data_IF_048962102888
#
_entry.id   IF_048962102888
#
_cell.length_a   1.000
_cell.length_b   1.000
_cell.length_c   1.000
_cell.angle_alpha   90.00
_cell.angle_beta   90.00
_cell.angle_gamma   90.00
#
_symmetry.space_group_name_H-M   'P 1'
#
loop_
_entity.id
_entity.type
_entity.pdbx_description
1 polymer ?
#
# COMPACT_ATOMS: atom_id res chain seq x y z
N UNK A 1 -18.87 -15.55 -3.59
CA UNK A 1 -19.27 -14.34 -4.62
C UNK A 1 -19.59 -14.28 -5.63
N UNK A 2 -20.99 -13.19 -5.61
CA UNK A 2 -21.35 -13.14 -6.66
C UNK A 2 -20.42 -12.99 -7.70
N UNK A 3 -20.56 -13.16 -9.21
CA UNK A 3 -19.69 -13.04 -10.19
C UNK A 3 -19.98 -11.38 -10.78
N UNK A 4 -21.11 -10.74 -10.03
CA UNK A 4 -21.16 -9.38 -10.79
C UNK A 4 -20.69 -8.17 -9.78
N UNK A 5 -20.06 -8.85 -8.56
CA UNK A 5 -19.76 -8.16 -7.55
C UNK A 5 -18.38 -7.64 -7.83
N UNK A 6 -18.16 -5.76 -7.74
CA UNK A 6 -16.56 -5.69 -7.46
C UNK A 6 -15.77 -5.87 -6.88
N UNK A 7 -14.92 -6.36 -7.21
CA UNK A 7 -13.79 -6.57 -5.79
C UNK A 7 -12.82 -5.90 -5.97
N UNK A 8 -12.47 -4.92 -4.96
CA UNK A 8 -11.67 -3.99 -3.91
C UNK A 8 -10.73 -4.74 -3.18
N UNK A 9 -9.31 -4.01 -3.81
CA UNK A 9 -8.34 -4.29 -2.50
C UNK A 9 -8.28 -2.84 -1.99
N UNK A 10 -8.18 -2.88 -0.55
CA UNK A 10 -8.17 -1.79 0.23
C UNK A 10 -7.07 -1.26 1.54
N UNK A 11 -6.46 -0.78 1.44
CA UNK A 11 -5.62 -0.86 2.73
C UNK A 11 -6.59 -1.02 4.01
N UNK A 12 -6.09 -1.87 4.82
CA UNK A 12 -7.02 -2.28 6.07
C UNK A 12 -6.46 -0.82 6.65
N UNK A 13 -6.13 -0.32 6.95
CA UNK A 13 -6.37 1.11 7.99
C UNK A 13 -6.94 2.45 7.90
N UNK A 14 -7.58 2.09 6.20
CA UNK A 14 -8.54 2.64 5.66
C UNK A 14 -10.13 2.60 6.19
N UNK A 15 -10.10 1.14 6.72
CA UNK A 15 -11.44 0.26 7.41
C UNK A 15 -11.14 0.61 8.78
N UNK A 16 -10.09 1.04 9.27
CA UNK A 16 -10.13 1.04 10.91
C UNK A 16 -9.39 -0.28 11.54
N UNK A 17 -8.73 -0.89 10.81
CA UNK A 17 -7.79 -1.35 11.45
C UNK A 17 -6.33 -0.66 11.54
N UNK A 18 -5.94 -1.39 12.62
CA UNK A 18 -4.69 -0.54 13.43
C UNK A 18 -3.67 -1.25 13.04
N UNK A 19 -3.09 -0.71 11.73
CA UNK A 19 -1.98 -1.20 11.08
C UNK A 19 -1.42 -0.45 10.84
N UNK A 20 -1.46 1.40 10.83
CA UNK A 20 -0.24 1.94 10.45
C UNK A 20 1.00 1.82 11.58
N UNK A 21 1.84 2.45 10.92
CA UNK A 21 3.27 2.49 11.44
C UNK A 21 3.32 2.71 13.43
N UNK A 22 2.43 3.24 13.54
CA UNK A 22 1.86 4.10 14.84
C UNK A 22 1.10 3.31 15.75
N UNK A 23 0.34 2.29 15.07
CA UNK A 23 -0.36 1.51 15.27
C UNK A 23 -1.67 2.55 15.64
N UNK A 24 -1.73 3.16 14.73
CA UNK A 24 -3.21 3.93 14.59
C UNK A 24 -3.99 3.86 13.30
N UNK A 25 -5.32 3.82 13.43
CA UNK A 25 -5.93 3.84 11.89
C UNK A 25 -5.61 4.81 11.15
N UNK A 26 -6.41 4.42 9.70
CA UNK A 26 -6.55 5.87 9.12
C UNK A 26 -8.04 6.02 8.93
N UNK A 27 -8.78 5.61 9.47
CA UNK A 27 -10.15 4.95 8.90
C UNK A 27 -11.40 6.15 8.21
N UNK A 28 -11.43 5.69 7.15
CA UNK A 28 -12.66 6.81 5.76
C UNK A 28 -13.52 6.29 6.42
N UNK A 29 -14.94 6.73 6.97
CA UNK A 29 -15.76 6.61 7.67
C UNK A 29 -16.83 6.55 6.09
N UNK A 30 -16.55 7.16 5.06
CA UNK A 30 -17.36 7.19 4.05
C UNK A 30 -16.85 6.35 2.90
N UNK A 31 -16.03 5.91 3.18
CA UNK A 31 -15.35 4.67 2.10
C UNK A 31 -16.62 3.26 2.64
N UNK A 32 -16.64 3.46 3.66
CA UNK A 32 -17.77 1.86 3.84
C UNK A 32 -18.41 2.06 3.28
N UNK A 33 -19.40 3.19 2.82
CA UNK A 33 -20.88 3.05 2.06
C UNK A 33 -20.11 3.17 0.87
N UNK A 34 -19.14 3.94 0.63
CA UNK A 34 -19.27 3.99 -1.30
C UNK A 34 -18.94 2.04 -1.53
N UNK A 35 -18.28 1.85 -0.34
CA UNK A 35 -17.64 0.44 -0.87
C UNK A 35 -19.20 -0.85 -1.17
N UNK A 36 -20.06 0.12 -0.24
CA UNK A 36 -21.23 -1.28 -0.51
C UNK A 36 -22.10 -2.15 -1.73
N UNK A 37 -21.92 -3.08 -1.77
CA UNK A 37 -22.35 -4.32 -2.67
C UNK A 37 -20.50 -4.94 -3.25
N UNK A 38 -20.00 -3.84 -3.06
CA UNK A 38 -18.62 -4.43 -3.35
C UNK A 38 -17.77 -5.70 -2.37
N UNK A 39 -17.34 -6.43 -3.17
CA UNK A 39 -16.08 -7.60 -1.95
C UNK A 39 -14.64 -6.60 -1.90
N UNK A 40 -14.49 -6.76 -0.47
CA UNK A 40 -13.59 -6.26 -0.19
C UNK A 40 -12.08 -6.51 0.15
N UNK A 41 -11.17 -6.96 -0.38
CA UNK A 41 -9.96 -7.25 0.31
C UNK A 41 -9.35 -6.66 1.17
N UNK A 42 -9.45 -6.70 2.08
CA UNK A 42 -8.25 -6.18 3.18
C UNK A 42 -6.79 -5.99 3.38
N UNK A 43 -6.10 -5.17 2.91
CA UNK A 43 -4.33 -5.48 2.88
C UNK A 43 -3.64 -4.55 3.91
N UNK A 44 -2.82 -4.83 4.02
CA UNK A 44 -2.00 -4.16 4.86
C UNK A 44 -0.26 -4.64 4.61
N UNK A 45 0.09 -3.67 3.55
CA UNK A 45 1.26 -4.72 2.60
C UNK A 45 2.61 -5.01 3.62
N UNK A 46 2.70 -3.56 4.51
CA UNK A 46 3.74 -3.20 5.43
C UNK A 46 3.63 -4.84 6.37
N UNK A 47 2.45 -5.26 6.99
CA UNK A 47 2.65 -6.13 7.84
C UNK A 47 2.46 -7.24 6.90
N UNK A 48 2.32 -7.52 5.57
CA UNK A 48 1.96 -8.59 4.53
C UNK A 48 3.87 -8.84 4.23
N UNK A 49 4.33 -7.81 3.99
CA UNK A 49 6.24 -7.82 4.26
C UNK A 49 6.84 -8.59 5.67
N UNK A 50 6.07 -8.66 6.16
CA UNK A 50 6.51 -9.25 7.86
C UNK A 50 7.27 -7.79 8.82
N UNK A 51 6.53 -7.01 8.70
CA UNK A 51 6.92 -5.56 9.47
C UNK A 51 6.37 -5.52 10.87
N UNK A 52 6.17 -5.08 12.37
CA UNK A 52 5.74 -5.34 13.17
C UNK A 52 4.80 -4.08 12.97
N UNK A 53 3.81 -4.10 13.64
CA UNK A 53 2.95 -2.92 14.36
C UNK A 53 3.09 -2.93 15.88
N UNK A 54 3.61 -1.49 16.46
CA UNK A 54 3.77 -0.67 15.70
C UNK A 54 5.16 -0.86 15.48
N UNK A 55 5.86 0.49 14.50
CA UNK A 55 7.12 0.29 13.55
C UNK A 55 7.73 1.16 13.48
N UNK A 56 9.17 1.93 12.98
CA UNK A 56 9.53 2.63 12.56
C UNK A 56 9.01 3.51 11.16
N UNK A 57 8.75 4.11 10.99
CA UNK A 57 8.39 4.90 9.53
C UNK A 57 9.43 4.57 8.70
N UNK A 58 9.14 4.58 7.37
CA UNK A 58 9.69 4.65 6.41
C UNK A 58 9.86 5.59 5.07
N UNK A 59 10.76 5.77 4.30
CA UNK A 59 10.67 6.39 3.35
C UNK A 59 11.38 5.78 2.44
N UNK A 60 11.23 6.17 0.93
CA UNK A 60 11.98 5.57 0.11
C UNK A 60 13.04 6.79 -0.42
N UNK A 61 14.50 5.93 -0.83
CA UNK A 61 15.95 6.75 -0.85
C UNK A 61 16.16 6.19 -2.36
N UNK A 62 16.43 7.29 -2.99
CA UNK A 62 17.29 6.79 -4.30
C UNK A 62 16.14 6.95 -5.80
N UNK A 63 14.44 7.37 -5.33
CA UNK A 63 13.63 7.32 -6.37
C UNK A 63 12.32 7.36 -5.79
N UNK A 64 11.60 6.59 -6.45
CA UNK A 64 10.34 6.15 -5.79
C UNK A 64 10.05 4.30 -5.90
N UNK A 65 8.70 3.86 -5.95
CA UNK A 65 8.62 2.71 -5.78
C UNK A 65 8.72 1.76 -7.19
N UNK A 66 8.73 2.09 -8.16
CA UNK A 66 8.96 1.94 -9.52
C UNK A 66 10.84 1.49 -9.59
N UNK A 67 11.52 2.40 -9.13
CA UNK A 67 13.08 2.66 -9.01
C UNK A 67 13.14 1.41 -7.71
N UNK A 68 12.83 1.53 -6.56
CA UNK A 68 12.54 0.13 -5.28
C UNK A 68 12.41 -1.00 -6.49
N UNK A 69 11.32 -1.38 -7.14
CA UNK A 69 10.87 -2.57 -7.64
C UNK A 69 12.27 -3.05 -8.72
N UNK A 70 12.72 -1.98 -9.17
CA UNK A 70 14.06 -1.98 -10.61
C UNK A 70 15.37 -1.95 -9.15
N UNK A 71 15.75 -2.36 -8.09
CA UNK A 71 16.66 -2.45 -7.57
C UNK A 71 17.55 -1.02 -7.65
N UNK A 72 16.99 0.36 -7.61
CA UNK A 72 17.37 1.42 -7.83
C UNK A 72 17.63 2.24 -6.73
N UNK A 73 16.77 1.91 -6.08
CA UNK A 73 16.10 2.37 -4.92
C UNK A 73 15.71 1.79 -3.83
N UNK A 74 15.99 2.16 -2.62
CA UNK A 74 16.13 1.04 -1.12
C UNK A 74 14.89 2.42 -0.19
N UNK A 75 14.06 1.56 0.58
CA UNK A 75 13.71 1.73 1.68
C UNK A 75 13.82 1.44 3.07
N UNK A 76 14.21 2.73 3.34
CA UNK A 76 14.79 2.71 5.00
C UNK A 76 13.86 3.74 5.76
N UNK A 77 13.96 2.62 7.32
CA UNK A 77 13.43 2.96 8.53
C UNK A 77 14.21 4.39 8.83
N UNK A 78 12.96 5.49 9.56
CA UNK A 78 14.24 6.32 10.64
C UNK A 78 15.30 5.94 11.48
N UNK A 79 15.30 4.58 11.37
CA UNK A 79 16.83 4.12 12.33
C UNK A 79 17.57 3.76 11.86
N UNK A 80 17.32 3.84 10.15
CA UNK A 80 18.57 3.88 9.09
C UNK A 80 18.49 2.37 8.50
N UNK A 81 17.72 1.70 8.84
CA UNK A 81 18.04 0.10 8.61
C UNK A 81 17.19 0.12 7.08
N UNK A 82 17.56 -0.74 6.34
CA UNK A 82 17.12 -1.12 5.23
C UNK A 82 15.88 -2.20 5.15
N UNK A 83 15.12 -1.42 4.67
CA UNK A 83 13.75 -2.61 5.41
C UNK A 83 13.46 -3.19 3.41
N UNK A 84 13.96 -2.39 2.22
CA UNK A 84 13.62 -2.68 1.23
C UNK A 84 13.06 -4.20 0.75
N UNK A 85 13.37 -4.92 1.23
CA UNK A 85 13.00 -6.46 0.85
C UNK A 85 11.80 -7.04 1.42
N UNK A 86 11.09 -5.98 3.22
CA UNK A 86 10.02 -6.44 3.61
C UNK A 86 9.03 -5.62 2.93
N UNK A 87 9.31 -3.94 2.31
CA UNK A 87 8.34 -3.87 1.34
C UNK A 87 7.95 -4.32 0.10
N UNK A 88 9.25 -5.05 -0.71
CA UNK A 88 8.83 -5.44 -1.88
C UNK A 88 8.03 -7.03 -1.96
N UNK A 89 8.18 -7.61 -0.77
CA UNK A 89 7.70 -8.80 -0.45
C UNK A 89 6.18 -8.14 -0.05
N UNK A 90 5.79 -8.09 0.99
CA UNK A 90 4.33 -6.97 1.14
C UNK A 90 3.76 -6.24 -0.37
N UNK A 91 4.18 -5.96 -1.03
CA UNK A 91 4.09 -5.45 -2.49
C UNK A 91 3.29 -6.93 -3.40
N UNK A 92 4.26 -7.98 -3.42
CA UNK A 92 4.18 -8.73 -3.84
C UNK A 92 2.99 -10.16 -3.07
N UNK A 93 2.62 -10.07 -2.29
CA UNK A 93 1.75 -10.71 -1.37
C UNK A 93 0.51 -9.57 -1.65
N UNK A 94 0.66 -8.61 -1.73
CA UNK A 94 -0.33 -7.59 -1.98
C UNK A 94 -1.35 -7.73 -3.40
N UNK A 95 -0.36 -8.23 -4.44
CA UNK A 95 -0.68 -8.26 -5.63
C UNK A 95 -1.30 -9.87 -6.12
N UNK A 96 -0.63 -10.64 -5.26
CA UNK A 96 -1.07 -12.10 -5.08
C UNK A 96 -2.48 -12.17 -4.71
N UNK A 97 -2.97 -11.48 -3.37
CA UNK A 97 -4.44 -11.39 -3.01
C UNK A 97 -5.08 -10.34 -4.07
N UNK A 98 -4.67 -9.65 -4.54
CA UNK A 98 -5.54 -8.39 -6.01
C UNK A 98 -5.97 -9.86 -7.03
N UNK A 99 -4.72 -10.65 -7.45
CA UNK A 99 -5.17 -11.88 -8.30
C UNK A 99 -5.95 -12.84 -8.19
N UNK A 100 -5.83 -13.40 -6.58
CA UNK A 100 -6.19 -14.44 -6.35
C UNK A 100 -8.19 -14.59 -6.21
N UNK A 101 -8.13 -13.25 -5.90
CA UNK A 101 -9.41 -12.73 -5.71
C UNK A 101 -10.19 -11.92 -7.08
N UNK A 102 -9.13 -11.75 -7.75
CA UNK A 102 -9.95 -10.77 -9.23
C UNK A 102 -10.15 -9.64 -8.93
N UNK A 103 -9.24 -8.61 -8.46
CA UNK A 103 -9.26 -7.44 -7.88
C UNK A 103 -8.42 -6.64 -9.39
N UNK A 104 -9.98 -5.44 -9.51
CA UNK A 104 -9.21 -4.76 -10.73
C UNK A 104 -9.30 -3.40 -10.38
N UNK A 105 -9.15 -3.32 -9.03
CA UNK A 105 -9.05 -1.88 -8.26
C UNK A 105 -8.46 -1.60 -7.50
N UNK A 106 -7.39 -0.84 -6.85
CA UNK A 106 -7.39 -0.52 -4.96
C UNK A 106 -7.31 0.16 -4.88
N UNK A 107 -8.16 0.64 -3.45
CA UNK A 107 -7.78 1.93 -2.96
C UNK A 107 -7.34 1.71 -2.00
N UNK A 108 -6.15 2.61 -1.32
CA UNK A 108 -4.63 2.64 -0.89
C UNK A 108 -4.55 3.82 -0.38
N UNK A 109 -3.64 3.75 0.86
CA UNK A 109 -3.28 4.91 1.81
C UNK A 109 -2.75 5.80 1.33
N UNK A 110 -3.39 7.37 1.08
CA UNK A 110 -2.32 8.47 0.29
C UNK A 110 -1.07 8.56 0.62
N UNK A 111 0.17 8.94 0.30
CA UNK A 111 1.45 9.27 0.89
C UNK A 111 2.30 8.40 1.61
N UNK A 112 2.02 7.34 1.68
CA UNK A 112 2.59 6.14 2.28
C UNK A 112 3.94 5.60 1.33
N UNK A 113 4.80 5.15 1.57
CA UNK A 113 6.19 4.34 0.88
C UNK A 113 5.85 3.06 -0.22
N UNK A 114 4.57 2.58 0.71
CA UNK A 114 3.80 1.52 0.05
C UNK A 114 2.95 1.78 -0.67
N UNK A 115 1.82 2.49 -0.19
CA UNK A 115 0.85 2.27 -0.91
C UNK A 115 0.52 3.93 -1.56
N UNK A 116 1.20 4.61 -1.32
CA UNK A 116 0.90 6.03 -1.85
C UNK A 116 0.76 6.02 -3.14
N UNK A 117 0.25 6.92 -4.31
CA UNK A 117 -0.06 7.06 -5.47
C UNK A 117 0.38 8.51 -5.84
N UNK A 118 1.51 8.66 -6.77
CA UNK A 118 1.15 10.25 -7.13
C UNK A 118 2.01 11.03 -6.47
N UNK A 119 2.18 10.91 -5.15
CA UNK A 119 2.83 11.67 -4.14
C UNK A 119 3.22 10.52 -2.67
N UNK A 120 4.76 10.94 -2.53
CA UNK A 120 4.89 10.18 -0.70
C UNK A 120 5.92 11.09 -0.66
N UNK A 121 6.53 11.19 0.85
CA UNK A 121 7.50 11.79 1.66
C UNK A 121 8.55 11.47 1.18
N UNK A 122 9.44 12.12 1.15
CA UNK A 122 10.99 12.34 1.45
C UNK A 122 11.66 13.00 2.18
N UNK A 123 12.21 12.92 3.02
CA UNK A 123 12.71 14.04 4.13
C UNK A 123 11.89 14.99 4.43
N UNK A 124 10.43 14.39 5.09
CA UNK A 124 9.30 14.66 5.50
C UNK A 124 8.51 15.68 4.78
N UNK A 125 8.71 15.81 3.42
CA UNK A 125 8.13 16.71 2.03
C UNK A 125 7.62 15.47 1.26
N UNK A 126 6.76 16.12 0.72
CA UNK A 126 5.58 15.79 -0.52
C UNK A 126 6.25 15.57 -1.80
N UNK A 127 6.46 14.66 -2.45
CA UNK A 127 7.20 14.68 -3.63
C UNK A 127 6.58 13.64 -4.88
N UNK A 128 6.73 13.52 -6.12
CA UNK A 128 6.07 12.96 -6.85
C UNK A 128 6.80 11.60 -6.77
N UNK A 129 5.63 10.48 -7.10
CA UNK A 129 5.87 9.23 -7.46
C UNK A 129 5.12 8.14 -6.74
N UNK A 130 5.49 7.17 -7.20
CA UNK A 130 4.30 5.87 -6.11
C UNK A 130 5.09 5.30 -4.76
N UNK A 131 4.41 4.47 -3.93
CA UNK A 131 4.68 3.77 -3.48
C UNK A 131 5.20 2.42 -3.61
N UNK A 132 5.37 1.18 -2.90
CA UNK A 132 5.89 0.45 -3.66
C UNK A 132 5.17 -0.50 -4.59
N UNK A 133 4.04 -1.01 -3.29
CA UNK A 133 2.73 -1.38 -3.55
C UNK A 133 1.98 -0.99 -4.70
N UNK A 134 1.51 0.39 -4.71
CA UNK A 134 1.09 0.86 -5.62
C UNK A 134 1.87 0.85 -7.36
N UNK A 135 3.25 1.21 -7.41
CA UNK A 135 3.89 0.72 -8.37
C UNK A 135 3.92 -0.33 -8.89
N UNK A 136 3.85 -1.73 -8.52
CA UNK A 136 3.60 -2.99 -8.72
C UNK A 136 2.25 -3.17 -9.23
N UNK A 137 1.32 -2.42 -8.15
CA UNK A 137 -0.19 -2.62 -8.77
C UNK A 137 -0.47 -2.19 -9.96
N UNK A 138 0.04 -1.22 -10.65
CA UNK A 138 -0.02 -0.20 -11.60
C UNK A 138 0.28 -1.23 -12.83
N UNK A 139 1.73 -1.67 -12.43
CA UNK A 139 2.48 -2.45 -13.55
C UNK A 139 1.45 -4.04 -14.03
N UNK A 140 0.62 -4.34 -13.16
CA UNK A 140 -0.38 -5.29 -13.64
C UNK A 140 -1.52 -5.28 -13.94
N UNK A 141 -1.77 -3.30 -14.17
CA UNK A 141 -2.88 -2.80 -14.83
C UNK A 141 -4.18 -2.60 -13.83
N UNK A 142 -3.72 -2.81 -12.52
CA UNK A 142 -4.59 -2.72 -11.95
C UNK A 142 -5.27 -0.93 -11.13
N UNK A 143 -5.76 -0.76 -11.45
CA UNK A 143 -6.45 0.91 -10.83
C UNK A 143 -6.20 1.17 -9.61
N UNK A 144 -5.15 2.17 -9.40
CA UNK A 144 -4.89 2.56 -7.80
C UNK A 144 -5.33 4.16 -7.59
N UNK A 145 -6.22 4.39 -6.64
CA UNK A 145 -6.68 5.58 -6.30
C UNK A 145 -6.12 5.86 -5.00
N UNK A 146 -6.06 6.74 -4.07
CA UNK A 146 -5.52 6.96 -2.66
C UNK A 146 -7.09 7.38 -2.01
N UNK A 147 -6.54 6.92 -0.55
CA UNK A 147 -7.30 8.11 0.45
C UNK A 147 -6.59 8.77 1.51
#
# INVERSE_FOLDING_TARGET
MPEDEPRVLVSACLLGVRCRYDGNTAEDPTLRQELRGACVVPVCPEQLGGLPTPRSPSEINGGDGNDVLKGRAHVLNEAGEDVTAAFVRGAQEALRLAVSFGCQRAILKSRSPSCGSGQIYHQGKLVPGDGVTAALLKVHGIQVETR
#
